data_IF_544958954931
#
_entry.id   IF_544958954931
#
_cell.length_a   1.000
_cell.length_b   1.000
_cell.length_c   1.000
_cell.angle_alpha   90.00
_cell.angle_beta   90.00
_cell.angle_gamma   90.00
#
_symmetry.space_group_name_H-M   'P 1'
#
loop_
_entity.id
_entity.type
_entity.pdbx_description
1 polymer ?
#
# COMPACT_ATOMS: atom_id res chain seq x y z
N UNK A 1 6.26 -10.44 -15.24
CA UNK A 1 5.86 -9.46 -14.42
C UNK A 1 6.96 -8.41 -14.33
N UNK A 2 6.44 -7.31 -14.21
CA UNK A 2 7.23 -5.84 -14.14
C UNK A 2 6.79 -4.77 -13.25
N UNK A 3 7.96 -4.91 -11.97
CA UNK A 3 7.74 -3.54 -11.19
C UNK A 3 8.48 -2.27 -11.59
N UNK A 4 7.66 -1.32 -11.59
CA UNK A 4 8.33 0.44 -12.23
C UNK A 4 7.74 0.89 -11.22
N UNK A 5 8.60 2.10 -11.08
CA UNK A 5 8.29 3.49 -10.53
C UNK A 5 7.37 4.16 -12.02
N UNK A 6 6.48 4.94 -11.58
CA UNK A 6 5.80 5.74 -12.01
C UNK A 6 5.10 7.29 -11.31
N UNK A 7 4.93 8.06 -12.28
CA UNK A 7 4.93 9.51 -11.84
C UNK A 7 3.11 9.63 -11.12
N UNK A 8 3.03 10.54 -10.36
CA UNK A 8 1.37 10.27 -10.08
C UNK A 8 0.27 10.68 -11.15
N UNK A 9 1.06 11.48 -12.15
CA UNK A 9 0.22 11.44 -13.55
C UNK A 9 -0.24 10.53 -14.39
N UNK A 10 0.69 9.70 -14.04
CA UNK A 10 1.04 7.91 -15.34
C UNK A 10 -0.96 7.73 -15.48
N UNK A 11 -1.49 7.43 -16.81
CA UNK A 11 -2.32 7.48 -16.73
C UNK A 11 -2.67 5.70 -16.10
N UNK A 12 -1.48 4.86 -16.76
CA UNK A 12 -2.27 3.53 -16.06
C UNK A 12 -2.29 3.38 -14.58
N UNK A 13 -1.32 4.25 -13.78
CA UNK A 13 -1.96 4.61 -12.52
C UNK A 13 -2.87 5.27 -11.96
N UNK A 14 -3.15 6.07 -12.56
CA UNK A 14 -4.49 6.20 -12.04
C UNK A 14 -5.77 6.00 -12.80
N UNK A 15 -5.49 5.13 -13.21
CA UNK A 15 -6.73 3.90 -13.48
C UNK A 15 -6.64 3.16 -12.52
N UNK A 16 -5.78 2.58 -11.60
CA UNK A 16 -5.61 1.55 -10.74
C UNK A 16 -6.39 2.16 -9.47
N UNK A 17 -5.91 3.54 -9.00
CA UNK A 17 -6.15 4.26 -8.37
C UNK A 17 -8.07 4.38 -8.22
N UNK A 18 -8.44 4.92 -9.36
CA UNK A 18 -9.95 4.77 -9.12
C UNK A 18 -10.54 3.56 -8.89
N UNK A 19 -9.82 2.59 -9.68
CA UNK A 19 -10.75 1.26 -9.48
C UNK A 19 -10.36 1.06 -7.95
N UNK A 20 -9.13 1.28 -7.05
CA UNK A 20 -8.96 0.80 -5.83
C UNK A 20 -9.75 1.82 -5.04
N UNK A 21 -10.14 2.97 -5.28
CA UNK A 21 -11.23 3.92 -4.49
C UNK A 21 -12.35 3.61 -4.74
N UNK A 22 -12.94 2.77 -5.67
CA UNK A 22 -14.49 2.36 -5.92
C UNK A 22 -14.27 1.48 -5.03
N UNK A 23 -13.84 0.09 -4.98
CA UNK A 23 -13.74 -0.99 -4.10
C UNK A 23 -13.72 -0.45 -2.77
N UNK A 24 -12.97 0.48 -2.51
CA UNK A 24 -12.89 1.30 -0.77
C UNK A 24 -14.04 2.00 -0.10
N UNK A 25 -14.56 2.37 -1.88
CA UNK A 25 -16.35 2.95 -0.90
C UNK A 25 -17.23 2.12 -0.85
N UNK A 26 -17.32 1.29 -2.12
CA UNK A 26 -18.06 0.16 -1.57
C UNK A 26 -18.01 -0.74 -0.43
N UNK A 27 -16.91 -0.69 -0.10
CA UNK A 27 -16.81 -1.21 1.65
C UNK A 27 -16.75 -0.79 2.93
N UNK A 28 -16.74 0.74 2.93
CA UNK A 28 -16.35 1.88 3.75
C UNK A 28 -17.06 2.89 3.80
N UNK A 29 -18.02 3.12 2.55
CA UNK A 29 -18.19 4.40 2.11
C UNK A 29 -17.18 5.90 1.55
N UNK A 30 -17.44 6.14 1.80
CA UNK A 30 -16.55 7.80 0.91
C UNK A 30 -15.13 7.85 2.61
N UNK A 31 -16.09 7.51 3.45
CA UNK A 31 -14.92 7.84 4.55
C UNK A 31 -13.72 7.31 5.26
N UNK A 32 -14.05 5.88 3.94
CA UNK A 32 -12.68 5.04 3.93
C UNK A 32 -11.57 5.52 3.44
N UNK A 33 -11.46 6.66 2.77
CA UNK A 33 -10.83 7.08 1.99
C UNK A 33 -9.40 7.78 2.66
N UNK A 34 -8.40 7.96 2.99
CA UNK A 34 -6.77 8.65 3.21
C UNK A 34 -6.66 9.22 2.21
N UNK A 35 -5.95 10.38 2.73
CA UNK A 35 -4.99 10.82 1.85
C UNK A 35 -3.80 10.47 1.27
N UNK A 36 -2.98 10.69 0.18
CA UNK A 36 -1.88 10.47 -0.22
C UNK A 36 -0.59 11.86 -0.13
N UNK A 37 -0.01 11.71 0.49
CA UNK A 37 1.02 13.20 0.75
C UNK A 37 1.88 13.66 -0.21
N UNK A 38 2.26 14.56 -0.25
CA UNK A 38 3.54 15.34 -1.34
C UNK A 38 4.83 14.31 -1.39
N UNK A 39 5.33 14.13 -1.96
CA UNK A 39 6.57 13.49 -1.57
C UNK A 39 6.28 11.46 -1.78
N UNK A 40 4.98 10.92 -1.74
CA UNK A 40 4.75 9.89 -2.26
C UNK A 40 5.22 8.99 -3.62
N UNK A 41 5.80 8.07 -3.60
CA UNK A 41 6.71 7.72 -4.81
C UNK A 41 5.72 6.05 -5.08
N UNK A 42 5.29 5.94 -5.79
CA UNK A 42 4.45 4.75 -6.60
C UNK A 42 4.84 4.24 -7.46
N UNK A 43 4.67 2.39 -6.97
CA UNK A 43 5.05 1.55 -8.01
C UNK A 43 3.76 0.92 -8.83
N UNK A 44 3.85 0.43 -9.86
CA UNK A 44 2.93 -0.21 -10.73
C UNK A 44 3.64 -1.42 -10.97
N UNK A 45 2.91 -2.59 -10.93
CA UNK A 45 2.96 -3.93 -11.43
C UNK A 45 1.94 -4.35 -13.00
N UNK A 46 3.05 -4.55 -13.92
CA UNK A 46 2.57 -5.20 -15.12
C UNK A 46 2.54 -6.62 -15.23
N UNK A 47 1.84 -7.89 -15.83
CA UNK A 47 1.98 -8.83 -15.87
C UNK A 47 1.28 -8.55 -17.82
N UNK A 48 1.95 -9.35 -18.87
CA UNK A 48 2.08 -9.31 -20.18
C UNK A 48 1.36 -8.24 -20.66
N UNK A 49 2.37 -6.68 -20.09
CA UNK A 49 1.73 -5.73 -21.12
C UNK A 49 0.77 -4.93 -20.35
N UNK A 50 -0.07 -5.46 -18.92
CA UNK A 50 -1.38 -4.59 -18.74
C UNK A 50 -0.68 -3.98 -17.33
N UNK A 51 -1.59 -3.24 -16.97
CA UNK A 51 -0.68 -3.09 -15.23
C UNK A 51 -2.06 -3.74 -14.52
N UNK A 52 -1.57 -4.00 -13.56
CA UNK A 52 -2.55 -4.90 -12.65
C UNK A 52 -2.53 -4.67 -11.23
N UNK A 53 -1.49 -3.81 -10.85
CA UNK A 53 -1.39 -3.60 -9.53
C UNK A 53 -0.72 -2.26 -9.06
N UNK A 54 -0.45 -1.82 -8.14
CA UNK A 54 0.20 -0.74 -7.42
C UNK A 54 0.19 -0.54 -5.99
N UNK A 55 1.27 0.29 -5.60
CA UNK A 55 1.63 1.01 -4.59
C UNK A 55 2.46 1.80 -4.13
N UNK A 56 2.44 2.58 -2.84
CA UNK A 56 2.95 3.41 -2.34
C UNK A 56 3.52 3.63 -1.40
N UNK A 57 4.74 4.30 -0.97
CA UNK A 57 5.67 4.99 -0.15
C UNK A 57 5.66 6.70 0.33
N UNK A 58 5.17 6.96 1.24
CA UNK A 58 4.98 8.12 1.41
C UNK A 58 6.09 8.67 2.46
N UNK A 59 6.56 9.99 3.05
CA UNK A 59 7.24 9.90 3.89
C UNK A 59 6.51 10.20 5.50
N UNK A 60 7.08 10.00 6.57
CA UNK A 60 6.32 10.55 7.65
C UNK A 60 7.31 10.96 8.36
N UNK A 61 8.78 10.76 8.63
CA UNK A 61 9.73 11.70 8.79
C UNK A 61 11.33 11.09 8.42
N UNK A 62 12.27 11.53 9.03
CA UNK A 62 13.70 10.92 8.26
C UNK A 62 13.81 9.49 8.25
N UNK A 63 13.45 8.00 9.02
CA UNK A 63 13.90 7.22 9.54
C UNK A 63 12.28 6.17 9.10
N UNK A 64 11.51 6.51 8.85
CA UNK A 64 9.84 6.18 8.93
C UNK A 64 9.07 6.75 7.47
N UNK A 65 8.49 5.34 6.38
CA UNK A 65 7.98 5.62 5.20
C UNK A 65 6.40 5.21 5.98
N UNK A 66 5.39 5.22 5.28
CA UNK A 66 4.18 4.76 5.34
C UNK A 66 3.32 4.26 3.62
N UNK A 67 3.37 3.05 3.67
CA UNK A 67 2.21 2.46 2.72
C UNK A 67 1.16 2.74 2.64
N UNK A 68 0.96 3.34 1.42
CA UNK A 68 -0.39 3.97 0.78
C UNK A 68 -0.99 2.80 0.02
N UNK A 69 -2.16 3.06 -0.87
CA UNK A 69 -2.40 2.57 -2.05
C UNK A 69 -2.20 1.19 -2.36
N UNK A 70 -2.09 0.23 -1.53
CA UNK A 70 -1.55 -1.14 -1.89
C UNK A 70 -3.24 -1.83 -2.79
N UNK A 71 -3.04 -1.59 -4.05
CA UNK A 71 -4.01 -2.56 -5.05
C UNK A 71 -3.54 -3.42 -5.90
N UNK A 72 -4.21 -4.46 -6.27
CA UNK A 72 -4.07 -6.10 -7.02
C UNK A 72 -5.39 -5.70 -8.09
N UNK A 73 -5.71 -5.58 -9.08
CA UNK A 73 -6.93 -5.95 -9.74
C UNK A 73 -7.92 -7.30 -9.46
N UNK A 74 -8.71 -7.56 -9.10
CA UNK A 74 -8.92 -8.54 -8.55
C UNK A 74 -8.82 -9.80 -9.50
N UNK A 75 -8.92 -10.02 -10.57
CA UNK A 75 -8.13 -10.67 -11.84
C UNK A 75 -7.11 -11.23 -11.94
N UNK A 76 -6.10 -10.71 -11.02
CA UNK A 76 -5.16 -11.13 -10.32
C UNK A 76 -4.30 -11.17 -9.23
N UNK A 77 -5.86 -11.31 -8.38
CA UNK A 77 -5.40 -11.66 -6.85
C UNK A 77 -5.32 -13.39 -6.47
N UNK A 78 -4.25 -13.39 -5.68
CA UNK A 78 -3.87 -15.09 -5.44
C UNK A 78 -3.11 -15.62 -6.32
N UNK A 79 -1.84 -14.56 -6.61
CA UNK A 79 -0.81 -15.51 -7.86
C UNK A 79 0.60 -14.75 -6.96
N UNK A 80 0.30 -14.27 -6.01
CA UNK A 80 2.12 -13.63 -5.35
C UNK A 80 2.03 -12.12 -5.72
N UNK A 81 1.33 -11.37 -7.19
CA UNK A 81 1.67 -10.35 -7.03
C UNK A 81 1.71 -9.02 -5.98
N UNK A 82 0.79 -8.88 -5.39
CA UNK A 82 0.93 -8.33 -3.90
C UNK A 82 2.37 -8.43 -2.72
N UNK A 83 2.46 -9.55 -2.81
CA UNK A 83 3.75 -10.46 -2.10
C UNK A 83 5.15 -10.18 -3.31
N UNK A 84 4.95 -9.64 -3.90
CA UNK A 84 6.43 -8.81 -4.53
C UNK A 84 6.31 -7.57 -4.99
N UNK A 85 4.91 -6.98 -4.69
CA UNK A 85 4.76 -5.59 -5.17
C UNK A 85 5.28 -5.08 -3.55
N UNK A 86 4.88 -5.73 -2.57
CA UNK A 86 5.02 -5.21 -1.04
C UNK A 86 6.72 -4.96 -0.77
N UNK A 87 6.94 -6.43 -1.53
CA UNK A 87 8.71 -6.39 -1.49
C UNK A 87 9.26 -5.17 -2.23
N UNK A 88 8.90 -4.78 -3.27
CA UNK A 88 9.61 -3.86 -3.94
C UNK A 88 9.32 -2.90 -3.33
N UNK A 89 8.32 -2.31 -2.62
CA UNK A 89 7.99 -0.91 -2.03
C UNK A 89 9.01 -0.91 -0.77
N UNK A 90 9.37 -2.54 0.12
CA UNK A 90 10.01 -1.95 0.85
C UNK A 90 11.41 -1.52 0.10
N UNK A 91 12.00 -2.43 -0.78
CA UNK A 91 13.60 -2.08 -1.46
C UNK A 91 13.60 -0.58 -1.90
N UNK A 92 12.00 -0.02 -2.19
CA UNK A 92 12.15 1.31 -2.36
C UNK A 92 12.51 1.94 -1.16
N UNK A 93 11.64 1.94 -0.23
CA UNK A 93 11.91 2.58 1.17
C UNK A 93 13.21 2.53 1.74
N UNK A 94 14.06 1.19 1.62
CA UNK A 94 15.13 0.92 1.96
C UNK A 94 16.32 2.05 1.41
N UNK A 95 15.96 1.93 -0.08
CA UNK A 95 16.85 3.40 -1.03
C UNK A 95 16.88 4.52 -0.57
N UNK A 96 14.95 5.03 -0.06
CA UNK A 96 15.31 6.35 0.35
C UNK A 96 15.44 6.41 1.96
N UNK A 97 15.74 6.09 2.35
CA UNK A 97 16.74 5.41 3.94
C UNK A 97 15.88 5.44 5.06
N UNK A 98 14.89 4.86 5.01
CA UNK A 98 14.02 4.61 5.94
C UNK A 98 14.08 3.47 6.48
N UNK A 99 13.97 3.31 7.93
CA UNK A 99 14.74 2.20 8.87
C UNK A 99 13.23 1.23 9.07
N UNK A 100 11.92 1.95 8.84
CA UNK A 100 11.01 1.39 9.00
C UNK A 100 9.67 1.99 8.45
N UNK A 101 8.39 0.99 7.91
CA UNK A 101 7.43 0.97 7.51
C UNK A 101 6.18 0.89 8.25
N UNK A 102 5.08 1.85 8.12
CA UNK A 102 4.13 1.60 8.92
C UNK A 102 2.65 1.44 7.76
N UNK A 103 2.03 1.05 8.56
CA UNK A 103 0.98 1.23 7.33
C UNK A 103 -0.71 1.04 8.42
N UNK A 104 -1.89 1.44 8.00
CA UNK A 104 -3.09 1.27 8.22
C UNK A 104 -4.07 0.84 7.16
N UNK A 105 -5.01 -0.49 7.33
CA UNK A 105 -6.07 -1.11 6.88
C UNK A 105 -7.06 -1.60 7.55
N UNK A 106 -7.75 -1.80 6.95
CA UNK A 106 -8.97 -1.90 7.39
C UNK A 106 -9.53 -3.74 7.58
N UNK A 107 -10.93 -3.69 8.82
CA UNK A 107 -11.06 -4.77 9.10
C UNK A 107 -11.76 -5.52 8.21
N UNK A 108 -12.95 -4.75 7.18
CA UNK A 108 -13.18 -5.28 6.07
C UNK A 108 -12.54 -5.88 4.46
N UNK A 109 -11.17 -5.72 4.82
CA UNK A 109 -9.84 -6.00 4.12
C UNK A 109 -9.06 -7.17 4.75
N UNK A 110 -10.10 -8.86 5.09
CA UNK A 110 -9.24 -9.55 5.75
C UNK A 110 -8.22 -9.99 4.91
N UNK A 111 -8.35 -9.85 3.28
CA UNK A 111 -7.01 -10.53 2.54
C UNK A 111 -5.89 -9.68 2.76
N UNK A 112 -6.04 -8.42 3.13
CA UNK A 112 -4.60 -7.06 3.55
C UNK A 112 -4.52 -7.77 4.64
N UNK A 113 -4.75 -7.72 5.82
CA UNK A 113 -4.79 -7.94 7.13
C UNK A 113 -3.70 -9.43 6.95
N UNK A 114 -4.17 -10.69 6.11
CA UNK A 114 -3.02 -11.25 6.05
C UNK A 114 -2.10 -11.50 5.15
N UNK A 115 -1.66 -10.62 4.30
CA UNK A 115 -0.97 -10.49 3.92
C UNK A 115 0.37 -9.41 4.57
N UNK A 116 0.07 -8.80 4.91
CA UNK A 116 0.92 -7.89 5.97
C UNK A 116 1.44 -8.84 7.26
N UNK A 117 0.89 -9.71 7.81
CA UNK A 117 0.85 -10.66 8.90
C UNK A 117 1.91 -11.63 8.59
N UNK A 118 1.36 -11.99 6.92
CA UNK A 118 2.49 -12.96 6.23
C UNK A 118 3.61 -12.19 5.58
N UNK A 119 3.86 -10.83 5.89
CA UNK A 119 5.58 -10.35 5.78
C UNK A 119 5.53 -9.54 6.35
N UNK A 120 5.37 -10.59 8.11
CA UNK A 120 6.58 -9.78 8.95
C UNK A 120 6.14 -8.65 9.84
N UNK A 121 4.78 -8.02 9.60
CA UNK A 121 3.90 -6.80 9.80
C UNK A 121 3.71 -7.09 11.43
N UNK A 122 3.98 -6.31 12.53
CA UNK A 122 3.21 -6.79 13.69
C UNK A 122 2.17 -5.35 14.11
N UNK A 123 1.13 -5.94 14.71
CA UNK A 123 0.47 -4.81 15.16
C UNK A 123 1.24 -3.22 15.99
N UNK A 124 0.52 -2.10 15.70
CA UNK A 124 1.08 -1.31 16.38
C UNK A 124 -0.15 -0.65 17.07
N UNK A 125 0.19 1.04 17.56
CA UNK A 125 -0.52 1.88 18.26
C UNK A 125 -1.04 2.71 16.98
N UNK A 126 -2.75 2.56 17.23
CA UNK A 126 -3.23 3.63 15.95
C UNK A 126 -2.29 4.93 16.12
N UNK A 127 -2.73 4.87 14.87
CA UNK A 127 -1.53 6.78 14.60
C UNK A 127 -2.79 7.44 13.94
N UNK A 128 -2.51 8.78 14.16
CA UNK A 128 -3.37 10.11 13.52
C UNK A 128 -4.60 9.62 13.36
N UNK A 129 -5.33 9.82 11.69
CA UNK A 129 -6.64 9.66 11.93
C UNK A 129 -7.33 8.43 12.78
N UNK A 130 -6.57 7.55 13.25
CA UNK A 130 -6.88 5.38 13.01
C UNK A 130 -6.99 5.47 14.14
N UNK A 131 -6.25 6.68 15.08
CA UNK A 131 -6.73 6.41 16.97
C UNK A 131 -8.29 6.16 17.54
N UNK A 132 -9.31 6.80 16.60
CA UNK A 132 -10.42 6.78 17.06
C UNK A 132 -11.10 5.63 15.92
N UNK A 133 -10.41 5.37 15.30
CA UNK A 133 -11.24 4.46 13.76
C UNK A 133 -11.68 2.98 14.28
N UNK A 134 -12.56 2.30 14.46
CA UNK A 134 -12.85 1.04 14.98
C UNK A 134 -12.32 -0.14 13.94
N UNK A 135 -12.43 0.55 12.64
CA UNK A 135 -12.55 -0.50 11.54
C UNK A 135 -11.27 -0.73 10.82
N UNK A 136 -10.28 -0.04 11.48
CA UNK A 136 -8.83 0.32 11.32
C UNK A 136 -7.99 -0.21 12.06
N UNK A 137 -6.67 -1.26 11.46
CA UNK A 137 -5.69 -1.66 12.16
C UNK A 137 -4.53 -0.88 11.62
N UNK A 138 -3.34 -0.77 12.40
CA UNK A 138 -1.88 0.03 12.44
C UNK A 138 -0.90 -1.05 12.60
N UNK A 139 -0.15 -1.21 11.56
CA UNK A 139 0.95 -1.95 11.85
C UNK A 139 2.24 -1.49 11.23
N UNK A 140 3.44 -2.29 11.33
CA UNK A 140 4.61 -1.53 11.15
C UNK A 140 5.64 -2.74 11.16
N UNK A 141 6.91 -2.44 10.45
CA UNK A 141 7.92 -3.71 10.05
C UNK A 141 9.22 -2.22 10.19
N UNK A 142 10.19 -3.07 10.64
CA UNK A 142 11.39 -2.45 10.67
C UNK A 142 12.02 -3.31 9.44
N UNK A 143 12.71 -2.25 8.81
CA UNK A 143 13.43 -2.74 7.47
C UNK A 143 15.19 -3.31 7.67
N UNK A 144 14.90 -4.63 6.98
CA UNK A 144 16.48 -4.82 7.39
C UNK A 144 18.03 -3.96 6.36
N UNK A 145 18.80 -3.63 6.83
CA UNK A 145 19.80 -2.74 6.32
C UNK A 145 20.66 -3.48 5.89
#
# INVERSE_FOLDING_TARGET
MLIEERTADDVELAALLDAAFAELVARYGLEGRSQVQSGARYLVVSVDGQAVGCGAVQPVDAVTGELKRMYVVPGHRGRGIATSLLSALEELARGLGYHRLRLATGLRQPEAIALYERCAYTLTEPYGKYVDAPLTRCYQKALAQ
#
